data_IF_064000374556
#
_entry.id   IF_064000374556
#
_cell.length_a   1.000
_cell.length_b   1.000
_cell.length_c   1.000
_cell.angle_alpha   90.00
_cell.angle_beta   90.00
_cell.angle_gamma   90.00
#
_symmetry.space_group_name_H-M   'P 1'
#
loop_
_entity.id
_entity.type
_entity.pdbx_description
1 polymer ?
#
# COMPACT_ATOMS: atom_id res chain seq x y z
N UNK A 1 -1.55 47.65 28.77
CA UNK A 1 -0.17 46.95 28.87
C UNK A 1 -0.49 45.25 28.26
N UNK A 2 -0.77 44.92 27.34
CA UNK A 2 -1.21 43.80 27.30
C UNK A 2 0.15 42.84 27.50
N UNK A 3 -0.04 42.07 28.69
CA UNK A 3 1.06 40.91 28.15
C UNK A 3 1.10 39.59 27.12
N UNK A 4 1.70 39.51 26.24
CA UNK A 4 2.10 38.63 25.11
C UNK A 4 2.32 37.01 26.25
N UNK A 5 1.21 36.43 26.77
CA UNK A 5 2.44 35.57 27.45
C UNK A 5 2.77 34.09 26.22
N UNK A 6 4.23 34.64 25.41
CA UNK A 6 4.91 33.28 24.88
C UNK A 6 4.37 32.31 25.47
N UNK A 7 3.72 31.59 24.99
CA UNK A 7 3.70 30.01 25.63
C UNK A 7 5.09 29.29 24.79
N UNK A 8 5.93 29.18 25.93
CA UNK A 8 7.03 28.63 25.38
C UNK A 8 6.84 26.84 25.11
N UNK A 9 6.91 27.14 23.85
CA UNK A 9 7.36 25.37 23.37
C UNK A 9 8.47 24.95 24.08
N UNK A 10 8.29 24.01 24.50
CA UNK A 10 9.59 23.32 24.84
C UNK A 10 9.94 22.05 24.01
N UNK A 11 10.48 22.98 23.17
CA UNK A 11 11.32 22.35 21.86
C UNK A 11 12.39 21.02 22.30
N UNK A 12 11.76 19.94 22.58
CA UNK A 12 12.56 18.73 23.42
C UNK A 12 13.78 18.52 22.60
N UNK A 13 14.73 18.89 22.36
CA UNK A 13 15.90 18.17 21.79
C UNK A 13 16.41 17.35 22.63
N UNK A 14 16.55 16.39 21.57
CA UNK A 14 17.19 14.94 22.24
C UNK A 14 18.23 14.19 21.55
N UNK A 15 19.29 14.13 22.28
CA UNK A 15 20.77 13.29 21.39
C UNK A 15 20.70 12.07 22.25
N UNK A 16 20.88 11.05 21.24
CA UNK A 16 20.82 9.49 21.47
C UNK A 16 21.84 8.95 20.97
N UNK A 17 22.78 9.55 20.61
CA UNK A 17 24.45 9.57 20.17
C UNK A 17 25.35 8.20 21.33
N UNK A 18 25.54 7.15 20.48
CA UNK A 18 26.18 6.47 21.32
C UNK A 18 25.34 5.56 22.09
N UNK A 19 24.08 5.46 21.47
CA UNK A 19 23.08 4.19 22.36
C UNK A 19 23.16 3.12 21.43
N UNK A 20 23.33 2.17 21.47
CA UNK A 20 22.94 0.61 20.79
C UNK A 20 21.55 0.53 20.15
N UNK A 21 20.73 1.66 20.47
CA UNK A 21 19.31 1.80 19.75
C UNK A 21 19.69 2.59 18.48
N UNK A 22 20.71 3.41 18.60
CA UNK A 22 21.13 4.16 17.08
C UNK A 22 21.20 3.27 16.38
N UNK A 23 21.61 1.80 16.38
CA UNK A 23 22.64 0.71 15.36
C UNK A 23 21.03 0.28 14.46
N UNK A 24 19.78 0.51 14.97
CA UNK A 24 19.16 0.16 14.11
C UNK A 24 18.01 1.10 12.96
N UNK A 25 18.21 0.04 11.88
CA UNK A 25 17.97 1.31 10.28
C UNK A 25 16.26 2.39 10.63
N UNK A 26 15.45 1.82 11.40
CA UNK A 26 13.94 2.42 11.37
C UNK A 26 14.34 3.32 13.24
N UNK A 27 14.92 3.09 14.19
CA UNK A 27 15.12 3.71 15.25
C UNK A 27 14.75 5.46 15.47
N UNK A 28 15.13 6.01 14.12
CA UNK A 28 14.41 7.52 14.29
C UNK A 28 13.48 7.62 14.05
N UNK A 29 13.26 7.30 12.87
CA UNK A 29 11.18 7.07 12.76
C UNK A 29 10.09 6.63 13.82
N UNK A 30 10.92 5.07 14.63
CA UNK A 30 10.55 4.74 16.08
C UNK A 30 10.47 5.87 17.37
N UNK A 31 11.60 6.37 17.44
CA UNK A 31 11.45 7.80 18.30
C UNK A 31 10.31 9.00 17.92
N UNK A 32 10.52 9.43 16.78
CA UNK A 32 9.52 10.48 16.17
C UNK A 32 8.19 10.27 16.29
N UNK A 33 8.01 8.44 16.25
CA UNK A 33 6.53 7.64 16.27
C UNK A 33 6.38 7.72 17.90
N UNK A 34 7.13 7.23 19.11
CA UNK A 34 6.35 7.50 20.20
C UNK A 34 6.81 9.14 20.88
N UNK A 35 7.96 9.71 20.26
CA UNK A 35 7.50 10.80 20.64
C UNK A 35 7.61 12.31 19.67
N UNK A 36 6.09 12.38 19.55
CA UNK A 36 5.77 12.99 18.61
C UNK A 36 6.02 14.65 18.81
N UNK A 37 6.39 15.20 20.19
CA UNK A 37 7.12 16.27 20.53
C UNK A 37 8.51 17.26 19.85
N UNK A 38 9.26 15.84 19.48
CA UNK A 38 10.60 16.04 19.27
C UNK A 38 10.54 17.09 17.92
N UNK A 39 11.76 17.93 18.32
CA UNK A 39 11.80 19.03 17.01
C UNK A 39 12.90 18.84 16.44
N UNK A 40 13.99 18.40 17.60
CA UNK A 40 15.39 18.12 16.90
C UNK A 40 15.73 16.94 17.67
N UNK A 41 16.50 15.64 16.45
CA UNK A 41 16.82 14.51 17.06
C UNK A 41 18.33 14.38 16.58
N UNK A 42 19.11 13.47 17.33
CA UNK A 42 20.29 13.92 16.95
C UNK A 42 21.11 15.02 15.93
N UNK A 43 20.97 16.00 16.71
CA UNK A 43 21.16 17.20 15.83
C UNK A 43 20.60 17.47 14.29
N UNK A 44 19.92 16.10 14.21
CA UNK A 44 18.92 16.56 13.06
C UNK A 44 17.42 17.03 13.03
N UNK A 45 17.13 18.35 12.13
CA UNK A 45 15.84 18.51 12.69
C UNK A 45 14.82 17.64 11.62
N UNK A 46 13.79 17.19 13.14
CA UNK A 46 12.83 16.21 12.37
C UNK A 46 11.98 16.95 11.24
N UNK A 47 12.18 16.09 9.81
CA UNK A 47 11.31 17.03 8.91
C UNK A 47 9.77 16.69 9.08
N UNK A 48 8.58 16.92 8.01
CA UNK A 48 7.64 16.97 8.18
C UNK A 48 7.46 15.31 7.01
N UNK A 49 8.06 15.14 6.38
CA UNK A 49 8.01 14.23 5.81
C UNK A 49 8.62 13.09 6.57
N UNK A 50 9.42 12.75 6.91
CA UNK A 50 9.73 11.86 8.37
C UNK A 50 8.08 11.38 9.25
N UNK A 51 7.93 12.78 9.38
CA UNK A 51 6.23 12.57 10.33
C UNK A 51 5.45 11.92 9.58
N UNK A 52 5.22 12.19 7.97
CA UNK A 52 4.46 11.36 7.25
C UNK A 52 4.42 9.96 7.13
N UNK A 53 5.99 9.64 6.79
CA UNK A 53 6.53 8.26 6.61
C UNK A 53 6.18 7.33 7.55
N UNK A 54 6.20 8.19 9.21
CA UNK A 54 6.24 7.57 10.04
C UNK A 54 4.55 6.81 10.38
N UNK A 55 3.88 7.71 10.20
CA UNK A 55 2.62 7.46 10.37
C UNK A 55 2.10 6.22 8.87
N UNK A 56 2.39 6.16 8.11
CA UNK A 56 2.24 5.40 6.90
C UNK A 56 2.99 4.04 7.54
N UNK A 57 3.83 4.00 8.22
CA UNK A 57 4.98 2.92 8.07
C UNK A 57 4.26 2.15 10.05
N UNK A 58 4.02 3.21 11.11
CA UNK A 58 3.65 2.31 12.12
C UNK A 58 2.47 2.36 12.35
N UNK A 59 1.18 2.94 11.63
CA UNK A 59 -0.48 3.10 12.03
C UNK A 59 -0.82 2.86 10.93
N UNK A 60 -1.16 1.68 10.33
CA UNK A 60 -2.18 1.05 9.24
C UNK A 60 -3.47 2.33 9.33
N UNK A 61 -4.26 2.29 10.26
CA UNK A 61 -5.44 3.15 10.60
C UNK A 61 -5.04 4.33 10.46
N UNK A 62 -4.34 4.90 10.64
CA UNK A 62 -3.94 6.27 10.53
C UNK A 62 -3.37 6.74 9.03
N UNK A 63 -2.80 5.85 8.87
CA UNK A 63 -1.82 5.73 7.27
C UNK A 63 -3.41 6.08 6.41
N UNK A 64 -4.48 4.95 6.49
CA UNK A 64 -5.40 4.77 5.51
C UNK A 64 -6.49 6.07 5.98
N UNK A 65 -6.28 6.68 6.64
CA UNK A 65 -7.46 7.92 7.11
C UNK A 65 -6.30 8.59 6.00
N UNK A 66 -5.10 9.40 6.22
CA UNK A 66 -4.35 10.17 5.48
C UNK A 66 -4.33 10.00 3.95
N UNK A 67 -4.69 8.92 3.28
CA UNK A 67 -4.88 8.41 2.19
C UNK A 67 -6.01 8.52 1.51
N UNK A 68 -7.05 8.61 2.48
CA UNK A 68 -8.92 8.84 2.52
C UNK A 68 -8.87 10.14 1.87
N UNK A 69 -8.16 11.29 2.81
CA UNK A 69 -8.36 12.47 2.85
C UNK A 69 -7.73 12.98 1.56
N UNK A 70 -6.63 12.56 0.88
CA UNK A 70 -6.13 13.05 -0.08
C UNK A 70 -6.47 12.90 -1.14
N UNK A 71 -7.82 12.10 -1.43
CA UNK A 71 -8.23 11.46 -2.54
C UNK A 71 -10.09 11.89 -2.33
N UNK A 72 -10.18 13.06 -1.23
CA UNK A 72 -11.41 13.75 -1.22
C UNK A 72 -12.35 12.82 -0.94
N UNK A 73 -12.16 11.73 -0.29
CA UNK A 73 -12.99 10.84 -0.22
C UNK A 73 -13.36 10.97 0.91
N UNK A 74 -14.71 11.37 1.25
CA UNK A 74 -15.33 11.67 2.78
C UNK A 74 -14.84 10.07 3.69
N UNK A 75 -14.59 10.45 4.67
CA UNK A 75 -14.11 8.97 5.25
C UNK A 75 -15.50 8.31 5.89
N UNK A 76 -16.04 7.10 5.20
CA UNK A 76 -16.82 6.23 6.00
C UNK A 76 -15.71 5.25 7.01
N UNK A 77 -14.49 5.73 7.97
CA UNK A 77 -14.43 5.08 8.63
C UNK A 77 -14.78 3.84 9.23
N UNK A 78 -15.96 3.25 8.95
CA UNK A 78 -15.96 2.04 9.35
C UNK A 78 -15.86 0.86 8.67
N UNK A 79 -14.83 0.06 8.60
CA UNK A 79 -14.54 -1.13 7.86
C UNK A 79 -15.45 -1.70 9.39
N UNK A 80 -16.16 -1.63 9.61
CA UNK A 80 -16.90 -2.64 10.55
C UNK A 80 -17.60 -3.65 9.59
N UNK A 81 -17.17 -5.19 9.56
CA UNK A 81 -18.25 -6.13 8.36
C UNK A 81 -19.89 -5.82 8.78
N UNK A 82 -20.38 -5.62 10.13
CA UNK A 82 -21.14 -5.04 10.25
C UNK A 82 -22.17 -3.50 10.15
N UNK A 83 -21.41 -2.95 9.59
CA UNK A 83 -22.35 -1.51 9.05
C UNK A 83 -23.16 -1.44 8.50
N UNK A 84 -24.68 -1.15 8.32
CA UNK A 84 -25.81 -1.44 7.70
C UNK A 84 -25.56 -0.36 6.39
N UNK A 85 -24.45 0.79 6.53
CA UNK A 85 -24.06 1.08 4.74
C UNK A 85 -23.61 0.39 3.87
N UNK A 86 -24.78 0.93 2.92
CA UNK A 86 -25.43 -0.23 1.48
C UNK A 86 -24.12 0.14 0.53
N UNK A 87 -23.31 -1.42 0.93
CA UNK A 87 -22.42 -1.60 -0.45
C UNK A 87 -23.30 -1.26 -1.48
N UNK A 88 -23.06 -1.13 -2.67
CA UNK A 88 -23.47 -1.57 -3.90
C UNK A 88 -23.75 -2.94 -4.37
N UNK A 89 -25.06 -3.34 -5.09
CA UNK A 89 -24.68 -4.71 -4.91
C UNK A 89 -24.14 -4.99 -6.17
N UNK A 90 -23.11 -5.79 -5.51
CA UNK A 90 -22.20 -6.64 -6.31
C UNK A 90 -22.79 -7.19 -7.42
N UNK A 91 -22.61 -7.44 -8.44
CA UNK A 91 -22.79 -7.87 -9.62
C UNK A 91 -23.38 -8.99 -9.35
N UNK A 92 -24.62 -9.98 -9.30
CA UNK A 92 -24.80 -11.26 -9.17
C UNK A 92 -23.62 -12.23 -10.08
N UNK A 93 -22.98 -12.88 -9.60
CA UNK A 93 -21.53 -13.99 -10.15
C UNK A 93 -22.66 -14.68 -10.67
N UNK A 94 -22.40 -15.28 -11.65
CA UNK A 94 -23.49 -16.84 -12.24
C UNK A 94 -22.74 -17.77 -10.94
N UNK A 95 -24.06 -18.77 -10.59
CA UNK A 95 -23.75 -19.55 -9.75
C UNK A 95 -22.59 -21.04 -9.62
N UNK A 96 -22.21 -20.94 -11.10
CA UNK A 96 -21.16 -22.11 -11.21
C UNK A 96 -19.70 -20.90 -11.01
N UNK A 97 -19.96 -19.65 -10.63
CA UNK A 97 -18.95 -19.43 -10.27
C UNK A 97 -18.23 -19.18 -8.60
N UNK A 98 -17.17 -20.44 -8.78
CA UNK A 98 -16.40 -21.09 -7.80
C UNK A 98 -15.61 -20.04 -7.68
N UNK A 99 -15.67 -19.20 -6.75
CA UNK A 99 -14.48 -18.54 -6.06
C UNK A 99 -13.33 -19.46 -5.25
N UNK A 100 -12.29 -19.77 -6.16
CA UNK A 100 -11.18 -20.38 -5.62
C UNK A 100 -10.72 -19.64 -4.41
N UNK A 101 -11.59 -20.36 -3.45
CA UNK A 101 -10.97 -19.99 -1.76
C UNK A 101 -9.81 -20.59 -1.49
N UNK A 102 -8.64 -19.94 -2.23
CA UNK A 102 -7.14 -20.05 -1.85
C UNK A 102 -7.29 -19.37 -0.47
N UNK A 103 -8.39 -18.61 0.45
CA UNK A 103 -7.85 -18.25 1.47
C UNK A 103 -7.25 -19.03 2.76
N UNK A 104 -5.69 -19.74 2.10
CA UNK A 104 -5.14 -19.74 3.19
C UNK A 104 -5.60 -18.84 4.58
N UNK A 105 -6.64 -19.37 5.22
CA UNK A 105 -6.94 -19.14 6.61
C UNK A 105 -5.89 -17.95 7.17
N UNK A 106 -6.24 -16.92 7.01
CA UNK A 106 -4.71 -15.86 7.47
C UNK A 106 -4.56 -15.69 8.71
N UNK A 107 -3.27 -16.85 8.81
CA UNK A 107 -2.72 -17.11 10.47
C UNK A 107 -2.44 -15.45 11.28
N UNK A 108 -3.78 -14.28 11.01
CA UNK A 108 -3.43 -12.88 11.09
C UNK A 108 -4.41 -12.36 11.85
N UNK A 109 -4.40 -12.22 13.48
CA UNK A 109 -5.96 -11.94 13.70
C UNK A 109 -6.67 -10.54 13.18
N UNK A 110 -5.60 -9.34 12.24
CA UNK A 110 -6.41 -8.42 11.64
C UNK A 110 -6.05 -8.79 9.95
N UNK A 111 -6.99 -8.44 9.50
CA UNK A 111 -7.19 -8.50 8.14
C UNK A 111 -6.29 -7.71 7.16
N UNK A 112 -6.05 -6.48 7.78
CA UNK A 112 -4.92 -5.78 7.01
C UNK A 112 -3.58 -6.27 7.13
N UNK A 113 -3.07 -6.53 8.69
CA UNK A 113 -1.34 -7.41 8.89
C UNK A 113 -1.02 -8.16 7.55
N UNK A 114 -2.00 -9.28 7.22
CA UNK A 114 -2.33 -10.27 6.03
C UNK A 114 -2.03 -9.59 4.40
N UNK A 115 -2.76 -8.22 4.72
CA UNK A 115 -2.37 -7.30 3.49
C UNK A 115 -0.85 -6.40 3.01
N UNK A 116 -0.60 -6.29 4.24
CA UNK A 116 0.71 -5.64 4.46
C UNK A 116 1.95 -6.42 4.08
N UNK A 117 1.92 -7.63 4.66
CA UNK A 117 2.68 -9.20 4.43
C UNK A 117 2.61 -9.22 2.77
N UNK A 118 1.26 -9.51 2.21
CA UNK A 118 1.23 -10.08 1.20
C UNK A 118 1.61 -8.86 0.04
N UNK A 119 1.78 -7.52 0.04
CA UNK A 119 2.50 -6.13 -0.49
C UNK A 119 3.70 -6.66 -0.45
N UNK A 120 4.25 -6.91 0.88
CA UNK A 120 5.97 -7.28 1.08
C UNK A 120 6.51 -8.42 0.60
N UNK A 121 5.17 -9.47 -0.13
CA UNK A 121 5.86 -10.34 -0.32
C UNK A 121 6.27 -10.91 -2.01
N UNK A 122 7.50 -10.35 -2.58
CA UNK A 122 7.25 -9.91 -3.78
C UNK A 122 6.72 -11.12 -4.74
N UNK A 123 6.04 -10.70 -5.59
CA UNK A 123 5.40 -12.12 -6.16
C UNK A 123 5.91 -11.68 -7.70
N UNK A 124 6.70 -12.85 -8.92
CA UNK A 124 7.19 -12.09 -9.61
C UNK A 124 6.05 -12.08 -10.78
N UNK A 125 6.31 -11.12 -11.41
CA UNK A 125 5.64 -10.47 -12.55
C UNK A 125 5.64 -10.70 -13.95
N UNK A 126 4.98 -11.71 -14.61
CA UNK A 126 5.26 -11.68 -15.86
C UNK A 126 4.15 -10.73 -16.81
N UNK A 127 4.75 -10.21 -18.03
CA UNK A 127 3.92 -9.39 -18.85
C UNK A 127 4.17 -10.32 -19.91
N UNK A 128 2.93 -10.97 -20.57
CA UNK A 128 2.56 -11.12 -22.32
C UNK A 128 2.43 -10.26 -23.44
N UNK A 129 3.47 -10.34 -24.51
CA UNK A 129 3.48 -9.56 -25.17
C UNK A 129 2.82 -10.53 -26.85
N UNK A 130 1.43 -9.85 -27.33
CA UNK A 130 1.08 -10.93 -28.60
C UNK A 130 2.03 -9.88 -30.20
N UNK A 131 2.32 -10.67 -31.25
CA UNK A 131 2.80 -10.33 -32.27
C UNK A 131 1.10 -10.21 -32.81
N UNK A 132 0.78 -9.56 -33.63
CA UNK A 132 -0.69 -9.24 -34.33
C UNK A 132 -0.35 -9.45 -35.32
N UNK A 133 0.65 -9.23 -35.97
CA UNK A 133 1.08 -9.98 -37.85
C UNK A 133 1.09 -10.82 -37.52
N UNK A 134 1.26 -11.82 -36.82
CA UNK A 134 1.34 -12.97 -36.93
C UNK A 134 -0.17 -14.07 -36.81
N UNK A 135 -0.98 -13.08 -36.08
CA UNK A 135 -2.30 -13.46 -36.09
C UNK A 135 -3.78 -13.37 -37.29
N UNK A 136 -4.13 -14.22 -38.54
CA UNK A 136 -4.69 -14.43 -39.14
C UNK A 136 -5.71 -13.23 -39.15
N UNK A 137 -6.02 -12.71 -39.91
CA UNK A 137 -7.74 -11.54 -39.52
C UNK A 137 -8.56 -12.77 -40.28
N UNK A 138 -9.83 -12.36 -39.53
CA UNK A 138 -11.03 -13.27 -40.01
C UNK A 138 -11.04 -13.64 -41.52
N UNK A 139 -11.11 -12.75 -42.62
CA UNK A 139 -11.00 -13.00 -43.50
C UNK A 139 -10.04 -13.82 -44.33
N UNK A 140 -8.91 -13.93 -43.63
CA UNK A 140 -8.06 -14.34 -43.74
C UNK A 140 -8.20 -16.11 -44.01
N UNK A 141 -8.40 -16.18 -42.45
CA UNK A 141 -9.05 -17.64 -42.64
C UNK A 141 -10.24 -18.52 -42.93
N UNK A 142 -11.29 -17.53 -44.07
CA UNK A 142 -11.83 -17.93 -44.79
C UNK A 142 -11.61 -18.18 -45.87
N UNK A 143 -10.30 -17.93 -46.26
CA UNK A 143 -9.58 -18.10 -47.81
C UNK A 143 -8.86 -19.01 -47.74
N UNK A 144 -7.78 -18.86 -46.95
CA UNK A 144 -6.30 -19.91 -47.12
C UNK A 144 -6.82 -22.22 -46.57
N UNK A 145 -6.32 -22.45 -47.20
CA UNK A 145 -5.90 -23.97 -47.30
C UNK A 145 -4.29 -24.26 -46.70
N UNK A 146 -3.89 -22.74 -46.25
CA UNK A 146 -2.61 -22.74 -45.68
C UNK A 146 -2.12 -22.91 -44.47
N UNK A 147 -0.86 -23.64 -44.08
CA UNK A 147 -0.79 -23.55 -42.33
C UNK A 147 -0.34 -22.63 -41.88
N UNK A 148 -1.38 -21.71 -41.73
CA UNK A 148 -0.83 -20.45 -40.88
C UNK A 148 -0.15 -20.50 -39.67
N UNK A 149 1.14 -20.62 -39.87
CA UNK A 149 2.58 -21.34 -38.32
C UNK A 149 1.51 -19.90 -37.02
N UNK A 150 2.19 -21.29 -36.06
CA UNK A 150 1.85 -20.26 -34.49
C UNK A 150 1.99 -18.80 -34.58
N UNK A 151 1.24 -18.32 -33.64
CA UNK A 151 1.32 -16.91 -33.56
C UNK A 151 2.42 -16.64 -32.28
N UNK A 152 3.26 -15.39 -33.03
CA UNK A 152 4.25 -15.67 -31.91
C UNK A 152 4.44 -14.61 -30.65
N UNK A 153 4.22 -15.06 -29.56
CA UNK A 153 4.19 -14.31 -28.40
C UNK A 153 5.20 -14.19 -27.35
N UNK A 154 5.51 -12.78 -26.94
CA UNK A 154 6.58 -12.99 -25.88
C UNK A 154 6.85 -12.54 -24.30
N UNK A 155 6.91 -13.71 -23.46
CA UNK A 155 7.00 -13.41 -22.27
C UNK A 155 7.96 -13.01 -21.42
N UNK A 156 7.77 -11.92 -20.78
CA UNK A 156 9.14 -11.17 -19.59
C UNK A 156 8.78 -10.98 -18.41
N UNK A 157 9.75 -11.96 -17.23
CA UNK A 157 9.40 -12.14 -15.86
C UNK A 157 9.79 -11.40 -15.64
N UNK A 158 9.37 -10.36 -14.48
CA UNK A 158 9.96 -9.30 -13.48
C UNK A 158 9.96 -9.85 -11.99
N UNK A 159 11.41 -9.99 -11.60
CA UNK A 159 11.92 -10.52 -10.28
C UNK A 159 11.81 -9.19 -9.41
#
# INVERSE_FOLDING_TARGET
MSRMGSSLKIATLIALYQNPLCQYNLYRLYIIYHLPGVELLDRNQVTEKERRSMILLFNHKKAHIVQSIAFRGKVDASWDPRSPFKQKPAQRVPSDFAFANNVDKTMFDDPEDAVFVRSMKRSAMSITSLNWDTVPTQEEKYLEEKDTGPAQMLTITLR
#
